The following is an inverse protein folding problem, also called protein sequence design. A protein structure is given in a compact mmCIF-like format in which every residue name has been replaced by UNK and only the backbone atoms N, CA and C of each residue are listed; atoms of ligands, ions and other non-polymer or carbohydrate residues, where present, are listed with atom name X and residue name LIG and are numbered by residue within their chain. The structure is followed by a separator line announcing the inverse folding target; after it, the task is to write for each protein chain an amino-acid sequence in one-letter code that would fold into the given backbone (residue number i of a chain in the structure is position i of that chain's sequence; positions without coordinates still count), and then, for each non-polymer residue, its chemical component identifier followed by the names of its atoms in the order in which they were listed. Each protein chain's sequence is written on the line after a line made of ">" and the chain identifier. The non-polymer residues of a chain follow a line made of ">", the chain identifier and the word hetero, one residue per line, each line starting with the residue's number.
data_IF_264812615106
#
_entry.id   IF_264812615106
#
_cell.length_a   1.000
_cell.length_b   1.000
_cell.length_c   1.000
_cell.angle_alpha   90.00
_cell.angle_beta   90.00
_cell.angle_gamma   90.00
#
_symmetry.space_group_name_H-M   'P 1'
#
loop_
_entity.id
_entity.type
_entity.pdbx_description
1 polymer ?
#
# COMPACT_ATOMS: atom_id res chain seq x y z
N UNK A 1 18.94 -15.92 14.16
CA UNK A 1 19.83 -15.57 15.53
C UNK A 1 19.60 -13.95 16.08
N UNK A 2 18.88 -12.75 15.15
CA UNK A 2 18.13 -11.97 15.61
C UNK A 2 17.15 -11.94 16.76
N UNK A 3 16.17 -12.84 16.67
CA UNK A 3 15.15 -13.08 17.33
C UNK A 3 15.08 -14.16 18.54
N UNK A 4 15.89 -14.41 18.76
CA UNK A 4 16.36 -15.97 19.91
C UNK A 4 18.22 -15.38 20.55
N UNK A 5 18.88 -14.79 19.86
CA UNK A 5 19.80 -14.82 20.42
C UNK A 5 20.67 -13.30 20.38
N UNK A 6 19.59 -12.42 20.13
CA UNK A 6 19.83 -10.85 20.15
C UNK A 6 20.94 -10.32 19.38
N UNK A 7 21.48 -10.89 18.02
CA UNK A 7 22.32 -11.00 17.20
C UNK A 7 21.66 -10.39 15.81
N UNK A 8 22.01 -8.81 15.80
CA UNK A 8 21.12 -8.29 14.34
C UNK A 8 21.95 -8.03 13.52
N UNK A 9 21.07 -8.34 12.05
CA UNK A 9 22.51 -8.46 11.28
C UNK A 9 23.13 -6.90 10.76
N UNK A 10 23.67 -6.48 10.15
CA UNK A 10 24.20 -5.14 10.37
C UNK A 10 23.67 -4.31 9.13
N UNK A 11 23.28 -3.32 9.67
CA UNK A 11 22.34 -2.58 8.41
C UNK A 11 22.95 -2.65 6.98
N UNK A 12 22.10 -2.56 5.79
CA UNK A 12 22.50 -3.02 4.64
C UNK A 12 22.49 -1.22 4.11
N UNK A 13 23.06 -0.97 3.10
CA UNK A 13 23.29 0.03 2.34
C UNK A 13 22.17 0.99 1.98
N UNK A 14 21.79 2.35 2.03
CA UNK A 14 20.54 3.19 1.99
C UNK A 14 19.94 3.24 0.51
N UNK A 15 18.49 2.42 0.45
CA UNK A 15 18.20 2.57 -0.85
C UNK A 15 17.33 3.79 -1.28
N UNK A 16 18.69 4.99 -1.23
CA UNK A 16 17.64 6.32 -1.37
C UNK A 16 16.89 6.84 -2.66
N UNK A 17 17.41 6.29 -3.69
CA UNK A 17 16.55 6.39 -4.97
C UNK A 17 15.77 5.72 -5.35
N UNK A 18 15.57 4.37 -4.69
CA UNK A 18 14.09 3.62 -5.02
C UNK A 18 13.15 4.02 -4.37
N UNK A 19 13.58 4.53 -2.72
CA UNK A 19 12.60 5.23 -1.69
C UNK A 19 12.24 7.03 -2.30
N UNK A 20 12.82 7.74 -2.72
CA UNK A 20 12.29 8.92 -3.54
C UNK A 20 11.95 8.80 -4.72
N UNK A 21 11.50 7.85 -5.78
CA UNK A 21 11.49 7.30 -6.92
C UNK A 21 10.11 6.60 -5.98
N UNK A 22 9.69 5.54 -5.53
CA UNK A 22 8.37 5.21 -4.69
C UNK A 22 7.64 6.36 -4.00
N UNK A 23 8.12 7.53 -3.58
CA UNK A 23 7.59 8.39 -2.58
C UNK A 23 6.84 9.38 -3.82
N UNK A 24 8.29 9.77 -5.09
CA UNK A 24 7.12 10.53 -6.18
C UNK A 24 6.21 9.88 -6.78
N UNK A 25 6.04 8.59 -7.16
CA UNK A 25 5.00 7.42 -7.66
C UNK A 25 3.59 7.60 -6.82
N UNK A 26 4.18 7.44 -5.42
CA UNK A 26 3.07 7.50 -4.28
C UNK A 26 2.02 8.63 -4.04
N UNK A 27 2.78 10.09 -4.83
CA UNK A 27 2.02 11.51 -4.68
C UNK A 27 1.43 11.88 -5.89
N UNK A 28 2.10 11.20 -6.86
CA UNK A 28 1.05 11.37 -8.24
C UNK A 28 -0.08 10.41 -8.07
N UNK A 29 -0.03 9.29 -7.41
CA UNK A 29 -1.16 8.64 -7.50
C UNK A 29 -2.42 8.90 -6.43
N UNK A 30 -1.92 9.99 -5.20
CA UNK A 30 -2.71 10.57 -4.36
C UNK A 30 -3.40 11.32 -4.64
N UNK A 31 -2.53 12.43 -5.64
CA UNK A 31 -3.24 13.63 -6.61
C UNK A 31 -4.65 13.06 -7.49
N UNK A 32 -4.41 12.12 -7.84
CA UNK A 32 -5.75 11.37 -8.95
C UNK A 32 -6.46 10.55 -8.23
N UNK A 33 -6.28 9.80 -6.62
CA UNK A 33 -7.30 9.69 -5.70
C UNK A 33 -8.08 10.46 -5.31
N UNK A 34 -7.57 11.55 -5.47
CA UNK A 34 -8.13 13.05 -4.09
C UNK A 34 -9.69 13.20 -5.74
N UNK A 35 -8.98 13.30 -6.65
CA UNK A 35 -9.98 13.36 -8.00
C UNK A 35 -10.69 12.65 -8.64
N UNK A 36 -10.31 11.27 -8.15
CA UNK A 36 -10.80 10.47 -8.79
C UNK A 36 -11.44 10.01 -9.76
N UNK A 37 -9.89 9.86 -10.68
CA UNK A 37 -9.31 10.10 -11.94
C UNK A 37 -8.62 9.20 -12.17
N UNK A 38 -8.60 8.12 -13.36
CA UNK A 38 -8.09 7.45 -14.15
C UNK A 38 -6.33 8.15 -13.91
N UNK A 39 -5.01 7.11 -13.69
CA UNK A 39 -3.83 7.72 -14.06
C UNK A 39 -3.65 7.59 -15.22
N UNK A 40 -2.88 8.50 -16.13
CA UNK A 40 -2.46 7.84 -17.41
C UNK A 40 -2.22 6.64 -17.41
N UNK A 41 -1.29 5.72 -16.44
CA UNK A 41 -1.00 4.52 -17.04
C UNK A 41 -1.79 3.29 -17.53
N UNK A 42 -3.04 3.95 -16.25
CA UNK A 42 -4.48 2.82 -16.54
C UNK A 42 -4.66 2.96 -17.81
N UNK A 43 -5.08 4.47 -18.69
CA UNK A 43 -5.84 4.52 -19.56
C UNK A 43 -4.96 4.27 -20.32
N UNK A 44 -3.29 4.16 -20.76
CA UNK A 44 -2.46 3.71 -22.06
C UNK A 44 -2.59 2.41 -22.43
N UNK A 45 -2.57 1.38 -21.03
CA UNK A 45 -3.43 0.04 -21.12
C UNK A 45 -5.03 -0.13 -21.21
N UNK A 46 -5.79 0.45 -21.33
CA UNK A 46 -6.58 0.58 -21.07
C UNK A 46 -7.88 -0.24 -20.21
N UNK A 47 -7.16 0.17 -19.16
CA UNK A 47 -8.01 -0.31 -17.82
C UNK A 47 -8.88 0.86 -17.58
N UNK A 48 -10.00 0.47 -16.89
CA UNK A 48 -10.98 1.03 -16.56
C UNK A 48 -10.62 1.23 -14.64
N UNK A 49 -9.86 1.54 -14.15
CA UNK A 49 -9.38 1.78 -13.08
C UNK A 49 -8.91 3.14 -12.42
N UNK A 50 -9.53 3.32 -11.08
CA UNK A 50 -9.50 4.72 -10.17
C UNK A 50 -8.87 4.25 -8.86
N UNK A 51 -8.11 5.12 -8.40
CA UNK A 51 -7.62 4.94 -7.50
C UNK A 51 -8.28 4.64 -6.14
N UNK A 52 -8.58 3.91 -5.25
CA UNK A 52 -9.73 3.54 -4.25
C UNK A 52 -9.46 4.79 -3.45
N UNK A 53 -10.70 5.27 -2.72
CA UNK A 53 -10.66 6.29 -1.94
C UNK A 53 -11.41 5.73 -0.59
N UNK A 54 -10.71 5.88 0.37
CA UNK A 54 -11.20 5.09 2.03
C UNK A 54 -10.81 5.98 3.05
N UNK A 55 -11.24 5.89 4.29
CA UNK A 55 -10.96 7.11 5.42
C UNK A 55 -9.90 6.31 6.32
N UNK A 56 -9.74 4.86 5.60
CA UNK A 56 -8.61 4.29 6.12
C UNK A 56 -7.30 3.96 5.42
N UNK A 57 -7.22 4.34 4.05
CA UNK A 57 -6.51 4.42 3.16
C UNK A 57 -4.94 4.24 3.52
N UNK A 58 -5.02 5.93 5.07
CA UNK A 58 -3.49 6.37 5.12
C UNK A 58 -3.01 4.90 6.52
N UNK A 59 -3.86 4.75 7.46
CA UNK A 59 -3.58 3.36 7.62
C UNK A 59 -3.35 2.32 7.41
N UNK A 60 -3.89 1.87 6.26
CA UNK A 60 -3.70 0.87 5.31
C UNK A 60 -2.04 0.59 4.44
N UNK A 61 -1.90 1.78 4.61
CA UNK A 61 -0.39 2.02 3.50
C UNK A 61 0.71 2.14 4.57
N UNK A 62 0.51 2.26 5.88
CA UNK A 62 1.04 2.48 6.65
C UNK A 62 1.95 1.10 7.38
N UNK A 63 3.40 0.66 7.10
CA UNK A 63 4.15 -0.39 7.23
C UNK A 63 3.34 -0.86 8.96
N UNK A 64 3.57 -0.14 9.92
CA UNK A 64 3.52 -0.01 11.50
C UNK A 64 2.47 -0.14 11.81
N UNK A 65 1.26 0.06 10.97
CA UNK A 65 -0.14 0.20 11.10
C UNK A 65 -0.81 -1.45 10.11
N UNK A 66 -0.89 -0.86 9.22
CA UNK A 66 -1.61 -1.74 7.57
C UNK A 66 -2.88 -2.28 7.93
N UNK A 67 -3.52 -3.37 7.15
CA UNK A 67 -4.55 -4.23 7.14
C UNK A 67 -4.22 -5.38 8.34
N UNK A 68 -5.18 -5.08 9.07
CA UNK A 68 -5.24 -5.95 10.51
C UNK A 68 -6.33 -7.43 10.24
N UNK A 69 -6.30 -8.41 10.61
CA UNK A 69 -7.37 -9.53 10.98
C UNK A 69 -6.82 -10.30 11.68
N UNK A 70 -7.97 -10.45 12.79
CA UNK A 70 -7.65 -11.16 13.99
C UNK A 70 -8.34 -12.86 13.99
N UNK A 71 -7.75 -13.63 13.16
CA UNK A 71 -7.79 -15.42 13.46
C UNK A 71 -8.36 -15.73 14.88
N UNK A 72 -9.42 -15.30 15.44
CA UNK A 72 -9.81 -15.54 16.59
C UNK A 72 -9.83 -17.18 16.95
N UNK A 73 -9.84 -18.14 16.54
CA UNK A 73 -9.81 -19.51 16.88
C UNK A 73 -8.59 -20.00 17.12
N UNK A 74 -7.40 -19.28 16.79
CA UNK A 74 -5.95 -20.20 17.35
C UNK A 74 -4.87 -18.72 17.42
N UNK A 75 -6.14 -17.44 17.73
CA UNK A 75 -5.11 -16.19 18.16
C UNK A 75 -4.10 -15.39 17.47
N UNK A 76 -4.72 -15.75 15.82
CA UNK A 76 -3.60 -15.08 15.06
C UNK A 76 -4.13 -14.13 14.60
N UNK A 77 -3.01 -12.88 14.66
CA UNK A 77 -2.88 -11.17 14.07
C UNK A 77 -2.24 -11.36 13.07
N UNK A 78 -2.98 -11.61 11.87
CA UNK A 78 -2.31 -11.26 10.41
C UNK A 78 -2.49 -9.47 9.89
N UNK A 79 -1.59 -9.11 9.76
CA UNK A 79 -0.74 -7.61 9.57
C UNK A 79 0.16 -7.62 8.34
N UNK A 80 -0.44 -6.67 6.83
CA UNK A 80 0.16 -6.53 6.28
C UNK A 80 -0.44 -4.55 5.42
N UNK A 81 0.69 -3.86 5.29
CA UNK A 81 0.33 -2.93 4.81
C UNK A 81 0.31 -3.38 3.18
N UNK A 82 -0.33 -2.48 2.69
CA UNK A 82 -1.14 -2.23 1.06
C UNK A 82 -0.09 -1.45 0.47
N UNK A 83 0.52 -1.87 -1.10
CA UNK A 83 0.87 -0.09 -1.92
C UNK A 83 -0.04 0.73 -2.39
N UNK A 84 -0.84 0.15 -3.06
CA UNK A 84 -2.28 0.85 -3.48
C UNK A 84 -3.31 -0.30 -3.69
N UNK A 85 -4.73 0.56 -3.73
CA UNK A 85 -5.73 -0.32 -3.85
C UNK A 85 -6.50 0.59 -5.26
N UNK A 86 -6.89 -0.27 -6.63
CA UNK A 86 -7.73 0.21 -7.29
C UNK A 86 -9.07 -0.12 -7.26
N UNK A 87 -10.10 0.75 -8.07
CA UNK A 87 -11.33 0.09 -8.04
C UNK A 87 -11.93 0.40 -9.58
N UNK A 88 -12.29 -0.68 -9.90
CA UNK A 88 -13.28 -0.66 -11.00
C UNK A 88 -14.13 0.60 -11.33
N UNK A 89 -14.27 1.25 -12.13
CA UNK A 89 -14.77 2.60 -12.17
C UNK A 89 -16.84 1.75 -12.56
N UNK A 90 -16.84 0.49 -13.17
CA UNK A 90 -17.68 -0.57 -13.78
C UNK A 90 -18.55 -1.06 -12.93
N UNK A 91 -17.90 -1.45 -12.02
CA UNK A 91 -18.15 -2.23 -10.79
C UNK A 91 -18.68 -1.65 -9.30
N UNK A 92 -19.48 -1.57 -8.74
CA UNK A 92 -20.35 -1.50 -7.63
C UNK A 92 -19.60 -1.98 -6.56
N UNK A 93 -18.78 -1.07 -5.75
CA UNK A 93 -18.05 -1.64 -4.73
C UNK A 93 -18.95 -1.73 -3.47
N UNK A 94 -19.43 -2.57 -2.35
CA UNK A 94 -20.68 -2.91 -2.04
C UNK A 94 -19.89 -2.78 -0.37
#
# INVERSE_FOLDING_TARGET
>A
MDRRLGVAQPPGFPFNLNTAVDILLKKEFDIHRAKNKAHPMMREYGLDLVPFQHEMMDDWRENFKGVQYHHKPINLIITGAVDDIWSDYNVPIY
#
